data_IF_682832084594
#
_entry.id   IF_682832084594
#
_cell.length_a   1.000
_cell.length_b   1.000
_cell.length_c   1.000
_cell.angle_alpha   90.00
_cell.angle_beta   90.00
_cell.angle_gamma   90.00
#
_symmetry.space_group_name_H-M   'P 1'
#
loop_
_entity.id
_entity.type
_entity.pdbx_description
1 polymer ?
#
# COMPACT_ATOMS: atom_id res chain seq x y z
N UNK A 1 -3.71 2.66 -4.23
CA UNK A 1 -3.84 2.72 -6.13
C UNK A 1 -4.81 1.94 -6.38
N UNK A 2 -5.25 0.36 -5.72
CA UNK A 2 -6.76 -0.18 -5.61
C UNK A 2 -7.63 0.70 -5.25
N UNK A 3 -7.57 1.10 -4.12
CA UNK A 3 -8.92 2.03 -3.95
C UNK A 3 -8.87 2.88 -4.84
N UNK A 4 -8.39 3.78 -4.78
CA UNK A 4 -8.81 4.91 -6.00
C UNK A 4 -9.20 4.53 -7.46
N UNK A 5 -8.53 3.64 -8.17
CA UNK A 5 -9.38 2.81 -9.33
C UNK A 5 -10.77 2.28 -9.09
N UNK A 6 -10.51 1.55 -7.80
CA UNK A 6 -12.31 1.37 -7.59
C UNK A 6 -12.80 2.25 -7.13
N UNK A 7 -13.10 3.28 -6.45
CA UNK A 7 -13.72 4.42 -6.12
C UNK A 7 -14.13 5.37 -8.01
N UNK A 8 -13.35 5.08 -8.61
CA UNK A 8 -13.78 5.81 -10.28
C UNK A 8 -14.39 4.73 -10.75
N UNK A 9 -14.04 3.58 -10.65
CA UNK A 9 -14.85 2.88 -11.16
C UNK A 9 -16.16 2.00 -10.77
N UNK A 10 -16.43 2.47 -9.23
CA UNK A 10 -17.65 2.21 -8.79
C UNK A 10 -18.88 3.94 -9.22
N UNK A 11 -17.79 5.10 -9.01
CA UNK A 11 -18.56 6.21 -10.00
C UNK A 11 -19.07 6.10 -11.04
N UNK A 12 -18.60 5.43 -11.90
CA UNK A 12 -18.39 5.94 -13.39
C UNK A 12 -19.69 4.76 -13.54
N UNK A 13 -19.76 3.40 -12.55
CA UNK A 13 -20.60 2.42 -12.28
C UNK A 13 -22.03 3.13 -12.38
N UNK A 14 -22.26 4.32 -10.92
CA UNK A 14 -23.52 4.71 -10.46
C UNK A 14 -23.75 5.95 -11.96
N UNK A 15 -22.81 6.51 -12.26
CA UNK A 15 -23.33 7.61 -13.49
C UNK A 15 -24.35 6.95 -14.57
N UNK A 16 -23.81 5.20 -15.24
CA UNK A 16 -24.48 4.59 -16.15
C UNK A 16 -25.33 4.36 -15.76
N UNK A 17 -26.06 3.24 -14.09
CA UNK A 17 -26.42 2.29 -14.19
C UNK A 17 -27.55 2.40 -13.10
N UNK A 18 -27.40 3.64 -12.37
CA UNK A 18 -27.63 3.83 -11.05
C UNK A 18 -27.67 2.99 -9.73
N UNK A 19 -27.58 3.72 -8.46
CA UNK A 19 -27.49 2.71 -7.02
C UNK A 19 -28.27 0.95 -7.15
N UNK A 20 -27.84 0.26 -6.79
CA UNK A 20 -28.43 -0.96 -6.59
C UNK A 20 -29.80 -1.17 -5.38
N UNK A 21 -29.21 -0.27 -4.42
CA UNK A 21 -30.08 0.05 -3.37
C UNK A 21 -29.43 1.48 -2.36
N UNK A 22 -30.45 1.89 -1.59
CA UNK A 22 -29.62 3.25 -0.66
C UNK A 22 -29.02 2.51 0.30
N UNK A 23 -27.79 3.51 0.47
CA UNK A 23 -26.63 2.94 1.65
C UNK A 23 -25.30 2.44 0.44
N UNK A 24 -25.77 1.97 -0.65
CA UNK A 24 -24.77 1.59 -1.09
C UNK A 24 -23.33 2.34 -1.17
N UNK A 25 -23.42 3.44 -1.92
CA UNK A 25 -22.05 4.49 -2.07
C UNK A 25 -21.67 4.68 -0.31
N UNK A 26 -21.96 4.96 0.51
CA UNK A 26 -21.26 5.17 1.42
C UNK A 26 -20.52 3.92 2.31
N UNK A 27 -21.28 2.72 2.34
CA UNK A 27 -20.69 1.15 2.46
C UNK A 27 -19.29 1.02 1.79
N UNK A 28 -19.32 0.98 -0.10
CA UNK A 28 -18.50 0.99 -0.65
C UNK A 28 -17.30 2.14 -0.83
N UNK A 29 -17.59 3.18 -0.20
CA UNK A 29 -16.62 4.48 -0.05
C UNK A 29 -15.81 3.99 1.17
N UNK A 30 -16.54 3.77 2.50
CA UNK A 30 -15.90 3.37 3.44
C UNK A 30 -15.37 2.21 3.74
N UNK A 31 -15.61 1.11 2.78
CA UNK A 31 -14.71 0.06 2.84
C UNK A 31 -13.80 0.36 2.13
N UNK A 32 -13.57 0.95 0.70
CA UNK A 32 -12.77 1.38 -0.14
C UNK A 32 -11.48 2.10 0.75
N UNK A 33 -12.05 3.21 1.55
CA UNK A 33 -11.32 4.40 2.24
C UNK A 33 -10.70 3.20 3.47
N UNK A 34 -10.58 2.55 4.14
CA UNK A 34 -10.35 1.58 4.71
C UNK A 34 -9.58 0.86 4.29
N UNK A 35 -9.69 -0.07 3.38
CA UNK A 35 -8.76 -0.80 2.57
C UNK A 35 -7.39 0.16 2.07
N UNK A 36 -7.96 0.84 2.07
CA UNK A 36 -6.62 2.13 1.14
C UNK A 36 -5.46 2.42 2.23
N UNK A 37 -6.40 3.06 3.44
CA UNK A 37 -5.76 3.30 4.25
C UNK A 37 -4.72 2.46 5.44
N UNK A 38 -5.28 1.28 5.62
CA UNK A 38 -4.42 -0.44 5.85
C UNK A 38 -3.16 -0.35 5.11
N UNK A 39 -3.64 -0.86 3.60
CA UNK A 39 -2.23 -0.50 2.64
C UNK A 39 -1.20 0.32 3.08
N UNK A 40 -1.72 1.26 2.94
CA UNK A 40 -0.56 2.24 3.16
C UNK A 40 -0.08 2.33 4.85
N UNK A 41 -0.65 1.91 5.77
CA UNK A 41 0.34 2.07 6.94
C UNK A 41 0.88 0.77 6.80
N UNK A 42 0.80 -0.61 5.77
CA UNK A 42 1.38 -1.44 5.87
C UNK A 42 2.62 -1.36 5.22
N UNK A 43 2.43 -0.63 3.82
CA UNK A 43 3.42 0.26 3.48
C UNK A 43 4.38 0.87 4.00
N UNK A 44 4.38 1.07 4.95
CA UNK A 44 5.32 2.35 5.86
C UNK A 44 5.85 1.24 6.91
N UNK A 45 5.01 0.32 7.56
CA UNK A 45 5.62 -0.57 7.95
C UNK A 45 6.72 -1.66 7.29
N UNK A 46 6.39 -1.96 6.43
CA UNK A 46 7.18 -2.57 5.26
C UNK A 46 8.57 -2.13 5.51
N UNK A 47 8.43 -0.72 4.95
CA UNK A 47 9.69 -0.02 5.02
C UNK A 47 10.69 -0.01 6.02
N UNK A 48 10.20 0.31 7.38
CA UNK A 48 11.05 0.18 8.42
C UNK A 48 11.64 -0.98 8.85
N UNK A 49 10.81 -2.62 8.65
CA UNK A 49 11.19 -3.44 8.49
C UNK A 49 12.21 -3.82 7.59
N UNK A 50 12.38 -3.44 6.49
CA UNK A 50 13.49 -3.44 5.72
C UNK A 50 14.71 -2.80 6.17
N UNK A 51 14.75 -1.87 6.59
CA UNK A 51 16.00 -1.09 7.68
C UNK A 51 16.08 -1.51 8.65
N UNK A 52 15.17 -2.31 9.30
CA UNK A 52 15.79 -3.41 10.90
C UNK A 52 16.25 -4.51 10.13
N UNK A 53 15.62 -4.84 9.11
CA UNK A 53 16.53 -6.22 8.33
C UNK A 53 18.08 -5.61 7.84
N UNK A 54 17.87 -4.53 7.54
CA UNK A 54 19.57 -4.47 6.80
C UNK A 54 20.58 -4.34 8.06
N UNK A 55 19.81 -3.72 9.30
CA UNK A 55 20.96 -3.26 10.45
C UNK A 55 20.98 -4.72 10.75
N UNK A 56 19.86 -5.83 11.22
CA UNK A 56 20.55 -6.48 11.65
C UNK A 56 21.03 -7.78 10.99
N UNK A 57 21.29 -7.75 9.34
CA UNK A 57 21.98 -8.78 8.45
C UNK A 57 23.36 -8.65 8.76
N UNK A 58 24.31 -7.66 9.03
CA UNK A 58 25.07 -7.04 9.61
C UNK A 58 26.20 -7.78 8.50
N UNK A 59 25.99 -7.61 7.29
CA UNK A 59 27.22 -8.15 6.22
C UNK A 59 27.92 -7.13 5.86
N UNK A 60 29.00 -7.29 6.04
CA UNK A 60 30.12 -6.68 5.39
C UNK A 60 29.93 -6.42 4.07
N UNK A 61 30.04 -4.68 4.01
CA UNK A 61 29.75 -4.16 2.52
C UNK A 61 30.77 -4.30 1.50
N UNK A 62 32.01 -4.86 1.92
CA UNK A 62 33.28 -5.44 1.56
C UNK A 62 34.04 -5.98 1.85
N UNK A 63 34.69 -6.73 1.57
CA UNK A 63 36.13 -7.66 1.83
C UNK A 63 36.86 -6.83 1.21
N UNK A 64 37.97 -6.55 1.99
CA UNK A 64 39.19 -6.20 1.79
C UNK A 64 40.21 -7.09 1.48
N UNK A 65 40.36 -7.67 0.03
CA UNK A 65 41.03 -8.78 -0.80
C UNK A 65 42.67 -8.41 -0.55
N UNK A 66 42.79 -6.88 -0.70
CA UNK A 66 44.36 -6.54 -0.74
C UNK A 66 44.67 -5.26 -0.60
N UNK A 67 45.57 -5.08 0.76
CA UNK A 67 46.30 -3.66 1.36
C UNK A 67 47.09 -3.68 0.42
N UNK A 68 47.91 -2.54 -0.19
CA UNK A 68 48.97 -2.08 -1.12
C UNK A 68 49.87 -1.64 0.09
N UNK A 69 50.91 -1.95 0.99
CA UNK A 69 51.89 -1.53 1.85
C UNK A 69 52.86 -1.15 1.19
#
# INVERSE_FOLDING_TARGET
MLSVIGFIALASRWFLVGVPFGGYGTLTTIALFSFGLLTFMLGIIAEYLGLIYEEVKKRPNYVVDRWLS
#
